data_IF_837829671513
#
_entry.id   IF_837829671513
#
_cell.length_a   1.000
_cell.length_b   1.000
_cell.length_c   1.000
_cell.angle_alpha   90.00
_cell.angle_beta   90.00
_cell.angle_gamma   90.00
#
_symmetry.space_group_name_H-M   'P 1'
#
loop_
_entity.id
_entity.type
_entity.pdbx_description
1 polymer ?
#
# COMPACT_ATOMS: atom_id res chain seq x y z
N UNK A 1 10.89 -22.59 -1.45
CA UNK A 1 10.74 -21.45 -1.36
C UNK A 1 10.78 -20.74 -2.03
N UNK A 2 9.35 -20.17 -3.48
CA UNK A 2 9.52 -19.27 -4.18
C UNK A 2 8.73 -17.69 -4.03
N UNK A 3 9.60 -16.85 -4.39
CA UNK A 3 8.55 -15.71 -4.23
C UNK A 3 9.00 -14.51 -4.93
N UNK A 4 7.52 -13.54 -4.99
CA UNK A 4 7.59 -12.94 -6.36
C UNK A 4 8.10 -11.11 -5.29
N UNK A 5 8.92 -10.24 -5.53
CA UNK A 5 8.38 -9.37 -5.74
C UNK A 5 8.63 -8.14 -6.51
N UNK A 6 7.36 -7.32 -6.14
CA UNK A 6 6.64 -6.63 -7.65
C UNK A 6 7.30 -5.26 -6.70
N UNK A 7 7.45 -4.39 -7.67
CA UNK A 7 7.99 -2.89 -7.09
C UNK A 7 7.22 -1.95 -8.04
N UNK A 8 6.64 -1.09 -7.98
CA UNK A 8 5.90 0.09 -8.96
C UNK A 8 5.69 1.48 -8.63
N UNK A 9 6.17 2.39 -9.43
CA UNK A 9 6.19 3.67 -9.15
C UNK A 9 4.92 4.40 -9.68
N UNK A 10 4.16 4.92 -8.74
CA UNK A 10 2.46 5.34 -9.99
C UNK A 10 3.06 7.03 -10.35
N UNK A 11 2.34 7.29 -11.51
CA UNK A 11 2.48 8.55 -11.70
C UNK A 11 1.41 9.32 -11.76
N UNK A 12 0.85 10.40 -11.89
CA UNK A 12 -0.42 10.83 -13.03
C UNK A 12 -1.56 10.37 -12.17
N UNK A 13 -1.45 9.96 -10.55
CA UNK A 13 -2.79 9.54 -9.55
C UNK A 13 -3.65 10.74 -9.10
N UNK A 14 -4.46 10.88 -10.02
CA UNK A 14 -5.94 11.44 -9.35
C UNK A 14 -6.76 11.71 -8.32
N UNK A 15 -6.38 10.91 -7.53
CA UNK A 15 -7.43 10.92 -6.52
C UNK A 15 -6.35 11.11 -5.33
N UNK A 16 -6.24 12.16 -5.21
CA UNK A 16 -6.08 13.46 -3.71
C UNK A 16 -6.31 13.02 -2.64
N UNK A 17 -7.33 12.62 -2.45
CA UNK A 17 -8.21 12.49 -1.25
C UNK A 17 -7.59 11.17 -1.02
N UNK A 18 -7.60 10.19 -1.45
CA UNK A 18 -6.30 9.03 -0.83
C UNK A 18 -5.35 8.99 -0.59
N UNK A 19 -4.52 9.70 -1.55
CA UNK A 19 -3.02 10.19 -1.58
C UNK A 19 -2.77 10.39 -0.42
N UNK A 20 -4.11 12.13 0.22
CA UNK A 20 -3.53 12.64 1.40
C UNK A 20 -4.54 11.52 2.38
N UNK A 21 -5.24 10.41 2.83
CA UNK A 21 -5.20 10.04 3.58
C UNK A 21 -4.86 8.85 4.04
N UNK A 22 -4.26 8.34 5.39
CA UNK A 22 -3.71 6.99 5.60
C UNK A 22 -5.18 6.29 5.88
N UNK A 23 -6.19 7.10 6.19
CA UNK A 23 -7.19 5.98 6.76
C UNK A 23 -7.64 5.78 5.43
N UNK A 24 -8.00 6.29 4.44
CA UNK A 24 -8.95 5.78 3.20
C UNK A 24 -7.60 4.86 2.74
N UNK A 25 -6.17 5.15 2.65
CA UNK A 25 -5.31 4.39 2.10
C UNK A 25 -5.31 2.76 2.44
N UNK A 26 -5.25 2.85 3.48
CA UNK A 26 -5.58 2.07 4.44
C UNK A 26 -6.29 0.76 4.33
N UNK A 27 -7.56 1.50 4.33
CA UNK A 27 -9.46 0.42 3.79
C UNK A 27 -8.75 0.05 2.57
N UNK A 28 -8.06 0.72 1.67
CA UNK A 28 -8.22 0.53 0.32
C UNK A 28 -7.16 -0.97 0.22
N UNK A 29 -5.93 -0.92 0.65
CA UNK A 29 -5.00 -1.78 0.30
C UNK A 29 -5.53 -3.19 1.34
N UNK A 30 -5.94 -2.94 3.04
CA UNK A 30 -6.34 -3.78 3.44
C UNK A 30 -7.55 -4.48 2.67
N UNK A 31 -8.45 -4.20 2.21
CA UNK A 31 -9.75 -4.82 0.91
C UNK A 31 -9.09 -5.19 -0.05
N UNK A 32 -8.05 -4.65 -0.65
CA UNK A 32 -7.65 -5.47 -2.08
C UNK A 32 -6.57 -6.82 -1.20
N UNK A 33 -6.27 -7.03 -0.27
CA UNK A 33 -5.53 -7.86 0.34
C UNK A 33 -5.87 -8.86 0.82
N UNK A 34 -7.41 -8.93 1.55
CA UNK A 34 -8.25 -9.55 1.70
C UNK A 34 -9.16 -10.10 0.56
N UNK A 35 -9.54 -8.85 -0.47
CA UNK A 35 -10.36 -9.94 -1.90
C UNK A 35 -9.81 -10.69 -2.63
N UNK A 36 -8.03 -10.68 -2.81
CA UNK A 36 -7.43 -12.05 -3.36
C UNK A 36 -6.85 -12.83 -2.17
N UNK A 37 -7.78 -13.00 -1.40
CA UNK A 37 -7.58 -14.29 -0.41
C UNK A 37 -6.14 -14.15 0.58
N UNK A 38 -5.57 -13.16 0.37
CA UNK A 38 -4.43 -12.82 1.69
C UNK A 38 -4.86 -12.78 3.34
N UNK A 39 -4.09 -13.41 4.32
CA UNK A 39 -4.67 -13.67 5.29
C UNK A 39 -3.69 -12.36 5.79
N UNK A 40 -4.32 -11.57 6.45
CA UNK A 40 -3.93 -10.22 6.92
C UNK A 40 -3.70 -10.36 8.05
N UNK A 41 -2.22 -10.39 8.67
CA UNK A 41 -1.94 -9.96 10.21
C UNK A 41 -2.55 -8.88 11.14
N UNK A 42 -1.99 -7.57 10.12
CA UNK A 42 -1.58 -6.68 10.69
C UNK A 42 -1.96 -5.80 9.81
N UNK A 43 -1.86 -4.45 10.13
CA UNK A 43 -0.97 -3.44 9.39
C UNK A 43 -0.76 -1.92 9.98
N UNK A 44 -0.11 -0.95 9.78
CA UNK A 44 0.09 0.28 10.61
C UNK A 44 0.14 1.21 9.07
N UNK A 45 -0.70 2.34 9.13
CA UNK A 45 -0.44 3.45 8.54
C UNK A 45 -0.29 4.89 8.95
N UNK A 46 0.57 5.86 9.10
CA UNK A 46 1.23 6.75 9.04
C UNK A 46 0.79 8.25 7.95
N UNK A 47 0.13 9.24 9.12
CA UNK A 47 -0.04 9.90 8.26
C UNK A 47 0.62 10.95 8.85
N UNK A 48 1.72 12.16 7.63
CA UNK A 48 2.23 13.06 7.34
C UNK A 48 1.74 14.16 7.02
N UNK A 49 1.84 14.98 7.85
CA UNK A 49 1.40 16.54 8.01
C UNK A 49 2.17 17.20 6.89
N UNK A 50 1.22 18.19 6.12
CA UNK A 50 1.77 18.98 5.22
C UNK A 50 3.34 19.74 5.51
N UNK A 51 3.58 20.66 4.92
CA UNK A 51 4.98 21.43 5.30
C UNK A 51 3.92 22.64 5.97
N UNK A 52 2.80 23.10 5.18
CA UNK A 52 2.08 24.48 5.90
C UNK A 52 0.40 23.64 5.47
N UNK A 53 -0.64 25.02 5.46
CA UNK A 53 -2.08 24.73 5.27
C UNK A 53 -2.39 24.70 3.97
N UNK A 54 -1.27 24.80 3.01
CA UNK A 54 -1.29 24.71 1.37
C UNK A 54 -0.80 23.78 1.09
N UNK A 55 0.15 22.81 1.89
CA UNK A 55 0.20 21.46 1.49
C UNK A 55 -0.44 20.54 1.99
N UNK A 56 -1.01 19.13 1.11
CA UNK A 56 -1.31 18.12 2.20
C UNK A 56 -0.14 17.24 2.07
N UNK A 57 -0.02 16.58 3.55
CA UNK A 57 0.83 15.35 3.91
C UNK A 57 0.62 13.92 3.12
N UNK A 58 1.28 12.92 2.89
CA UNK A 58 1.18 11.94 2.12
C UNK A 58 1.05 11.22 3.31
N UNK A 59 1.01 9.75 3.14
CA UNK A 59 1.31 8.85 4.11
C UNK A 59 2.09 7.80 3.98
N UNK A 60 2.02 6.79 4.73
CA UNK A 60 3.04 5.41 4.75
C UNK A 60 2.98 4.36 5.15
N UNK A 61 2.42 3.54 4.64
CA UNK A 61 1.43 2.50 5.60
C UNK A 61 1.90 1.45 4.68
N UNK A 62 2.00 0.00 5.62
CA UNK A 62 2.26 -1.49 5.32
C UNK A 62 1.38 -2.39 5.59
N UNK A 63 1.03 -3.23 4.99
CA UNK A 63 0.10 -4.40 5.63
C UNK A 63 1.06 -5.77 5.60
N UNK A 64 0.80 -6.95 6.37
CA UNK A 64 1.54 -7.72 6.78
C UNK A 64 0.38 -8.66 6.71
N UNK A 65 0.95 -9.90 6.15
CA UNK A 65 -0.11 -10.94 5.81
C UNK A 65 0.87 -12.11 5.55
N UNK A 66 0.46 -13.80 6.04
CA UNK A 66 1.12 -14.83 6.18
C UNK A 66 2.12 -14.89 4.96
N UNK A 67 3.61 -14.98 5.50
CA UNK A 67 4.61 -14.43 4.89
C UNK A 67 4.88 -13.79 3.66
N UNK A 68 4.01 -12.38 3.62
CA UNK A 68 4.48 -11.67 2.63
C UNK A 68 3.89 -10.12 3.02
N UNK A 69 4.11 -9.32 2.74
CA UNK A 69 3.66 -7.97 2.90
C UNK A 69 2.94 -6.60 1.97
N UNK A 70 2.50 -5.83 1.84
CA UNK A 70 1.95 -4.98 0.44
C UNK A 70 2.78 -3.46 1.76
N UNK A 71 3.44 -2.24 1.00
CA UNK A 71 4.29 -1.67 1.65
C UNK A 71 3.82 -0.32 0.44
N UNK A 72 3.32 0.57 0.91
CA UNK A 72 2.55 2.05 -0.15
C UNK A 72 3.51 3.22 0.62
N UNK A 73 3.67 4.51 -0.25
CA UNK A 73 4.00 5.83 0.42
C UNK A 73 3.39 6.47 -0.56
N UNK A 74 2.81 7.72 -0.60
CA UNK A 74 2.34 8.53 -1.10
C UNK A 74 2.95 9.85 -0.99
N UNK A 75 2.88 10.57 -2.41
CA UNK A 75 3.40 11.84 -2.08
C UNK A 75 1.94 12.79 -3.14
N UNK A 76 0.86 13.49 -2.33
CA UNK A 76 0.34 14.00 -3.24
C UNK A 76 0.58 15.02 -3.66
N UNK A 77 1.30 16.07 -3.39
CA UNK A 77 1.77 17.09 -4.09
C UNK A 77 2.64 16.93 -5.31
N UNK A 78 3.24 15.55 -6.08
CA UNK A 78 3.62 15.28 -6.93
C UNK A 78 2.61 14.00 -7.72
N UNK A 79 1.39 13.67 -7.15
CA UNK A 79 0.37 12.81 -8.03
C UNK A 79 1.31 11.36 -8.10
N UNK A 80 1.64 10.96 -7.12
CA UNK A 80 2.63 9.98 -6.89
C UNK A 80 2.52 8.81 -5.38
N UNK A 81 2.40 7.71 -5.88
CA UNK A 81 3.07 6.73 -5.01
C UNK A 81 3.35 5.89 -5.44
N UNK A 82 4.71 4.68 -4.25
CA UNK A 82 4.80 3.74 -4.89
C UNK A 82 4.37 2.46 -3.32
N UNK A 83 4.60 1.52 -4.32
CA UNK A 83 4.53 0.09 -3.87
C UNK A 83 4.92 -0.96 -4.14
N UNK A 84 5.36 -1.89 -3.06
CA UNK A 84 6.22 -2.54 -2.55
C UNK A 84 5.45 -3.83 -2.51
N UNK A 85 5.66 -5.00 -3.42
CA UNK A 85 4.40 -6.02 -3.22
C UNK A 85 5.35 -7.11 -2.76
N UNK A 86 5.43 -7.87 -1.36
CA UNK A 86 6.46 -9.35 -1.88
C UNK A 86 5.12 -10.47 -1.47
N UNK A 87 5.22 -11.59 -2.22
CA UNK A 87 4.41 -12.60 -2.14
C UNK A 87 5.59 -13.88 -2.17
N UNK A 88 5.15 -14.86 -1.26
CA UNK A 88 5.77 -16.08 -0.63
C UNK A 88 5.48 -17.28 -1.07
N UNK A 89 5.96 -18.13 -1.29
CA UNK A 89 5.71 -19.56 -2.10
C UNK A 89 4.67 -19.51 -3.03
N UNK A 90 5.32 -18.32 -4.36
CA UNK A 90 4.16 -18.40 -5.66
C UNK A 90 4.42 -19.45 -6.41
N UNK A 91 2.71 -20.66 -6.01
CA UNK A 91 2.73 -21.40 -6.99
C UNK A 91 1.50 -22.01 -7.09
N UNK A 92 1.12 -22.50 -8.01
CA UNK A 92 -0.42 -21.96 -8.41
C UNK A 92 -1.02 -23.33 -7.48
N UNK A 93 -0.27 -24.30 -6.65
CA UNK A 93 -0.67 -25.03 -5.62
C UNK A 93 -1.03 -24.08 -4.28
N UNK A 94 -0.24 -23.16 -3.98
CA UNK A 94 0.02 -22.30 -3.14
C UNK A 94 -0.46 -21.51 -2.50
N UNK A 95 -1.36 -20.87 -3.38
CA UNK A 95 -2.37 -19.88 -3.88
C UNK A 95 -3.88 -20.25 -3.71
N UNK A 96 -3.97 -21.36 -2.92
CA UNK A 96 -5.97 -21.10 -3.16
C UNK A 96 -6.56 -20.98 -1.78
#
# INVERSE_FOLDING_TARGET
MKGLHIIADLYGCRNREMLASSAKLREICVAACKDVGLTVLGDHFYQFAGLDATQIGGATGAVVFAESHLAVHTWPERDGATLDVYVCNVTCDNYQ
#
